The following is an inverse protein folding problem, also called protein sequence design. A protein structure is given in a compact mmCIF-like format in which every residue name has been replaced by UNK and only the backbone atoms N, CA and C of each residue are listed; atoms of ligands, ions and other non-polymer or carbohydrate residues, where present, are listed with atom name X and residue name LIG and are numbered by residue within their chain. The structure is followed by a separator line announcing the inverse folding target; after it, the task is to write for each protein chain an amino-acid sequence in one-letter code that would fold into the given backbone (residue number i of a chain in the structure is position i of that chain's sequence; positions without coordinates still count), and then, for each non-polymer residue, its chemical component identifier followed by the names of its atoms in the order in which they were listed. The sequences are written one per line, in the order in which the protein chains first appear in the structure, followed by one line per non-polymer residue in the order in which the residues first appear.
data_IF_301614397430
#
_entry.id   IF_301614397430
#
_cell.length_a   1.000
_cell.length_b   1.000
_cell.length_c   1.000
_cell.angle_alpha   90.00
_cell.angle_beta   90.00
_cell.angle_gamma   90.00
#
_symmetry.space_group_name_H-M   'P 1'
#
loop_
_entity.id
_entity.type
_entity.pdbx_description
1 polymer ?
#
# COMPACT_ATOMS: atom_id res chain seq x y z
N UNK A 1 -29.94 73.43 -1.06
CA UNK A 1 -29.87 72.86 -1.84
C UNK A 1 -28.81 71.73 -1.43
N UNK A 2 -29.16 70.40 -1.20
CA UNK A 2 -28.83 69.22 -0.43
C UNK A 2 -28.15 68.36 -1.29
N UNK A 3 -26.86 68.19 -1.02
CA UNK A 3 -26.16 67.19 -2.06
C UNK A 3 -26.64 65.61 -1.61
N UNK A 4 -26.51 64.82 -2.60
CA UNK A 4 -26.33 63.38 -2.84
C UNK A 4 -25.46 62.72 -2.74
N UNK A 5 -24.92 62.10 -1.75
CA UNK A 5 -23.85 61.44 -1.27
C UNK A 5 -23.84 60.17 -2.04
N UNK A 6 -23.24 59.82 -2.86
CA UNK A 6 -22.67 58.45 -3.23
C UNK A 6 -21.68 57.80 -2.37
N UNK A 7 -23.06 56.56 -2.13
CA UNK A 7 -21.75 55.16 -1.20
C UNK A 7 -21.44 54.28 -1.97
N UNK A 8 -20.18 54.14 -1.71
CA UNK A 8 -19.33 52.74 -2.17
C UNK A 8 -20.10 51.82 -1.43
N UNK A 9 -20.31 50.80 -2.39
CA UNK A 9 -20.94 49.80 -1.80
C UNK A 9 -19.33 48.82 -1.31
N UNK A 10 -19.26 48.09 0.06
CA UNK A 10 -18.23 47.24 0.28
C UNK A 10 -17.62 45.99 -0.55
N UNK A 11 -16.20 46.17 -1.03
CA UNK A 11 -15.77 44.80 -1.74
C UNK A 11 -15.57 43.82 -1.11
N UNK A 12 -16.58 42.62 -1.02
CA UNK A 12 -16.97 41.56 -0.59
C UNK A 12 -15.21 40.97 -0.89
N UNK A 13 -14.76 40.85 0.61
CA UNK A 13 -13.50 40.16 0.74
C UNK A 13 -13.85 38.16 0.06
N UNK A 14 -13.66 37.70 -0.77
CA UNK A 14 -14.10 36.26 -1.07
C UNK A 14 -12.90 35.53 0.05
N UNK A 15 -13.17 35.57 0.80
CA UNK A 15 -12.48 33.96 2.11
C UNK A 15 -12.92 33.60 1.22
N UNK A 16 -12.08 32.67 0.11
CA UNK A 16 -11.93 30.72 -0.68
C UNK A 16 -11.51 30.55 0.85
N UNK A 17 -12.77 29.69 0.96
CA UNK A 17 -12.56 28.88 2.56
C UNK A 17 -11.80 27.65 2.09
N UNK A 18 -10.64 27.61 2.01
CA UNK A 18 -9.83 26.48 1.70
C UNK A 18 -10.62 24.90 2.51
N UNK A 19 -11.72 24.95 2.35
CA UNK A 19 -12.45 23.75 3.10
C UNK A 19 -11.17 22.31 2.93
N UNK A 20 -10.50 21.87 3.83
CA UNK A 20 -9.64 20.43 2.67
C UNK A 20 -10.75 19.62 2.78
N UNK A 21 -10.69 19.17 0.77
CA UNK A 21 -11.84 18.55 0.49
C UNK A 21 -12.06 17.46 1.27
N UNK A 22 -12.76 16.93 1.43
CA UNK A 22 -12.68 15.38 2.33
C UNK A 22 -12.21 14.57 1.22
N UNK A 23 -10.85 14.33 2.04
CA UNK A 23 -10.02 12.91 1.33
C UNK A 23 -11.17 12.03 0.68
N UNK A 24 -11.46 11.62 -0.47
CA UNK A 24 -12.42 11.00 -0.48
C UNK A 24 -12.39 9.64 0.24
N UNK A 25 -13.01 9.37 1.23
CA UNK A 25 -12.18 8.59 2.38
C UNK A 25 -12.77 7.12 1.43
N UNK A 26 -11.40 6.59 1.10
CA UNK A 26 -11.17 5.58 0.97
C UNK A 26 -12.24 4.24 0.23
N UNK A 27 -12.56 4.62 -0.94
CA UNK A 27 -13.57 3.91 -1.64
C UNK A 27 -13.25 2.60 -2.29
N UNK A 28 -12.25 1.96 -1.86
CA UNK A 28 -12.29 0.88 -1.72
C UNK A 28 -12.90 -0.11 -0.81
N UNK A 29 -13.45 -1.03 -1.11
CA UNK A 29 -14.19 -2.08 -0.43
C UNK A 29 -15.28 -2.78 -0.79
N UNK A 30 -15.56 -2.86 -2.75
CA UNK A 30 -16.87 -3.32 -3.01
C UNK A 30 -16.56 -4.89 -3.03
N UNK A 31 -15.39 -5.62 -3.15
CA UNK A 31 -15.05 -7.07 -3.78
C UNK A 31 -14.39 -7.51 -2.51
N UNK A 32 -14.97 -8.31 -1.96
CA UNK A 32 -13.93 -9.48 -0.53
C UNK A 32 -13.30 -10.92 -1.61
N UNK A 33 -12.52 -11.26 -0.65
CA UNK A 33 -11.64 -12.10 -0.88
C UNK A 33 -10.47 -11.87 -2.06
N UNK A 34 -9.77 -12.56 -3.02
CA UNK A 34 -8.47 -12.89 -3.66
C UNK A 34 -8.94 -10.75 -4.01
N UNK A 35 -9.81 -10.69 -4.84
CA UNK A 35 -9.83 -9.83 -5.84
C UNK A 35 -9.98 -8.07 -4.74
N UNK A 36 -10.44 -8.32 -3.74
CA UNK A 36 -10.33 -7.25 -3.05
C UNK A 36 -8.47 -7.64 -2.33
N UNK A 37 -8.09 -8.63 -1.98
CA UNK A 37 -6.87 -8.25 -1.21
C UNK A 37 -6.10 -7.56 -2.33
N UNK A 38 -6.16 -7.89 -3.51
CA UNK A 38 -4.97 -7.41 -4.75
C UNK A 38 -5.49 -5.88 -4.75
N UNK A 39 -6.97 -5.68 -5.05
CA UNK A 39 -7.54 -4.17 -5.34
C UNK A 39 -6.30 -3.06 -4.53
N UNK A 40 -6.71 -3.33 -3.10
CA UNK A 40 -6.32 -2.93 -2.31
C UNK A 40 -4.75 -2.78 -1.90
N UNK A 41 -4.14 -3.30 -2.38
CA UNK A 41 -2.76 -3.59 -2.17
C UNK A 41 -2.01 -3.02 -3.58
N UNK A 42 -2.74 -3.15 -4.66
CA UNK A 42 -2.36 -2.42 -5.98
C UNK A 42 -3.08 -0.89 -6.16
N UNK A 43 -3.75 -0.58 -5.13
CA UNK A 43 -3.60 1.02 -4.80
C UNK A 43 -2.41 1.37 -4.41
N UNK A 44 -2.36 1.69 -3.29
CA UNK A 44 -1.08 1.61 -2.26
C UNK A 44 -0.04 1.29 -3.42
N UNK A 45 0.44 0.20 -3.76
CA UNK A 45 1.40 0.16 -4.36
C UNK A 45 1.87 1.11 -5.68
N UNK A 46 0.61 1.31 -6.56
CA UNK A 46 0.41 2.70 -7.50
C UNK A 46 0.66 3.77 -6.97
N UNK A 47 -0.12 4.07 -5.63
CA UNK A 47 0.57 5.25 -5.32
C UNK A 47 1.93 5.70 -4.88
N UNK A 48 3.10 4.50 -4.58
CA UNK A 48 4.31 4.37 -4.28
C UNK A 48 5.09 3.86 -5.46
N UNK A 49 3.88 4.17 -6.43
CA UNK A 49 4.88 3.70 -7.99
C UNK A 49 5.67 1.96 -8.13
N UNK A 50 4.86 1.53 -7.45
CA UNK A 50 5.65 0.18 -7.28
C UNK A 50 3.69 -0.89 -8.38
N UNK A 51 5.18 -1.46 -9.34
CA UNK A 51 4.13 -2.51 -10.35
C UNK A 51 3.00 -3.00 -9.51
N UNK A 52 1.96 -3.77 -9.73
CA UNK A 52 0.68 -3.99 -9.78
C UNK A 52 0.97 -5.61 -9.08
N UNK A 53 0.74 -6.04 -7.87
CA UNK A 53 0.96 -8.00 -7.38
C UNK A 53 -0.05 -8.69 -8.61
N UNK A 54 0.23 -9.94 -8.73
CA UNK A 54 -0.65 -10.93 -8.88
C UNK A 54 -1.13 -11.76 -7.95
N UNK A 55 -2.01 -12.29 -7.90
CA UNK A 55 -2.00 -13.80 -7.04
C UNK A 55 -1.97 -14.82 -7.00
N UNK A 56 -0.73 -15.69 -5.74
CA UNK A 56 -0.34 -16.76 -6.10
C UNK A 56 -0.72 -17.49 -5.06
N UNK A 57 -1.37 -18.78 -5.39
CA UNK A 57 -2.02 -20.10 -5.10
C UNK A 57 -1.22 -20.51 -4.01
N UNK A 58 0.09 -20.76 -3.87
CA UNK A 58 0.89 -21.18 -2.92
C UNK A 58 1.24 -20.30 -1.71
N UNK A 59 1.32 -18.78 -2.23
CA UNK A 59 1.13 -17.90 -1.12
C UNK A 59 -0.11 -17.83 -0.42
N UNK A 60 -1.48 -18.21 -1.26
CA UNK A 60 -2.43 -17.92 0.11
C UNK A 60 -2.98 -19.51 0.74
N UNK A 61 -2.43 -20.06 0.55
CA UNK A 61 -1.98 -21.67 0.94
C UNK A 61 -1.30 -21.24 2.05
N UNK A 62 -0.06 -20.86 2.42
CA UNK A 62 0.90 -20.22 3.38
C UNK A 62 0.43 -19.54 4.46
N UNK A 63 -0.54 -18.78 3.78
CA UNK A 63 -0.89 -17.76 4.46
C UNK A 63 -2.08 -18.05 5.82
N UNK A 64 -2.55 -19.22 4.81
CA UNK A 64 -4.01 -19.81 5.25
C UNK A 64 -3.63 -20.70 6.89
N UNK A 65 -2.64 -21.34 6.39
CA UNK A 65 -1.60 -22.08 7.53
C UNK A 65 -1.55 -21.77 8.47
N UNK A 66 -1.22 -20.02 8.47
CA UNK A 66 -0.35 -19.29 9.54
C UNK A 66 -1.50 -18.71 10.12
N UNK A 67 -2.97 -17.88 9.29
CA UNK A 67 -3.62 -17.46 10.21
C UNK A 67 -4.93 -18.70 10.94
N UNK A 68 -5.00 -20.03 10.29
CA UNK A 68 -5.12 -20.66 11.25
C UNK A 68 -4.34 -21.15 12.74
N UNK A 69 -3.09 -21.20 12.56
CA UNK A 69 -2.05 -21.45 13.63
C UNK A 69 -2.15 -20.25 14.95
N UNK A 70 -2.10 -19.31 13.96
CA UNK A 70 -2.64 -17.68 14.86
C UNK A 70 -4.03 -18.00 15.50
N UNK A 71 -4.73 -18.35 14.68
CA UNK A 71 -6.01 -18.61 15.65
C UNK A 71 -5.63 -19.89 16.69
N UNK A 72 -5.26 -20.88 17.02
CA UNK A 72 -5.09 -22.17 17.62
C UNK A 72 -4.38 -21.91 19.06
N UNK A 73 -3.61 -20.78 18.53
CA UNK A 73 -2.25 -20.44 19.71
C UNK A 73 -2.62 -19.43 20.82
N UNK A 74 -4.07 -18.20 19.78
CA UNK A 74 -4.16 -17.19 19.87
C UNK A 74 -2.87 -16.09 20.54
N UNK A 75 -1.76 -16.65 19.15
CA UNK A 75 -0.93 -15.34 19.43
C UNK A 75 -0.24 -15.19 18.04
N UNK A 76 -0.19 -13.99 17.79
CA UNK A 76 0.19 -12.98 16.36
C UNK A 76 1.79 -13.63 16.63
N UNK A 77 2.01 -14.35 16.03
CA UNK A 77 3.51 -14.94 15.39
C UNK A 77 4.16 -15.10 14.04
N UNK A 78 4.98 -14.61 13.87
CA UNK A 78 5.64 -15.19 12.38
C UNK A 78 5.86 -15.53 11.96
N UNK A 79 5.76 -16.73 11.08
CA UNK A 79 6.35 -18.09 10.09
C UNK A 79 7.65 -17.48 9.86
N UNK A 80 8.14 -19.02 9.92
CA UNK A 80 10.04 -19.02 9.33
C UNK A 80 9.84 -19.07 7.80
N UNK A 81 8.83 -17.83 6.83
CA UNK A 81 8.12 -17.56 5.66
C UNK A 81 9.45 -17.88 4.75
N UNK A 82 10.35 -16.72 5.47
CA UNK A 82 11.46 -16.63 4.39
C UNK A 82 12.61 -17.88 4.03
N UNK A 83 12.11 -18.97 5.05
CA UNK A 83 12.37 -20.12 5.11
C UNK A 83 12.02 -21.50 4.34
N UNK A 84 10.60 -21.20 3.96
CA UNK A 84 9.58 -21.62 3.13
C UNK A 84 9.38 -21.75 1.74
N UNK A 85 9.36 -22.65 0.81
CA UNK A 85 8.95 -22.21 -0.30
C UNK A 85 7.81 -21.91 -0.95
N UNK A 86 7.34 -20.91 -1.33
CA UNK A 86 7.93 -20.23 -2.07
C UNK A 86 8.36 -19.08 -0.88
N UNK A 87 9.79 -18.57 -1.24
CA UNK A 87 10.22 -17.39 0.36
C UNK A 87 9.36 -16.11 -0.02
N UNK A 88 9.04 -15.83 1.09
CA UNK A 88 7.99 -14.60 0.58
C UNK A 88 8.23 -13.97 1.99
N UNK A 89 8.18 -12.30 1.91
CA UNK A 89 7.85 -11.69 3.08
C UNK A 89 6.06 -11.96 3.46
N UNK A 90 6.15 -11.45 5.06
CA UNK A 90 4.65 -11.60 5.32
C UNK A 90 3.78 -10.32 6.54
N UNK A 91 2.88 -10.24 6.34
CA UNK A 91 1.71 -9.69 7.07
C UNK A 91 1.26 -10.05 8.05
N UNK A 92 0.87 -9.71 9.13
CA UNK A 92 -0.34 -10.23 10.19
C UNK A 92 -1.21 -8.93 10.33
N UNK A 93 -2.44 -9.43 10.45
CA UNK A 93 -2.95 -8.52 11.20
C UNK A 93 -4.41 -8.95 12.62
N UNK A 94 -4.49 -8.80 13.59
CA UNK A 94 -5.76 -9.17 14.81
C UNK A 94 -7.02 -8.04 14.59
N UNK A 95 -8.07 -8.66 13.95
CA UNK A 95 -9.43 -7.75 13.89
C UNK A 95 -10.31 -8.35 14.73
N UNK A 96 -9.86 -8.45 16.15
CA UNK A 96 -11.41 -9.03 17.33
C UNK A 96 -12.42 -7.77 18.00
N UNK A 97 -11.82 -6.51 17.54
CA UNK A 97 -12.95 -5.54 17.99
C UNK A 97 -13.41 -5.08 16.51
N UNK A 98 -14.73 -4.28 16.71
CA UNK A 98 -15.48 -3.40 15.71
C UNK A 98 -14.54 -2.56 14.97
N UNK A 99 -14.57 -2.17 13.43
CA UNK A 99 -14.33 -1.72 12.71
C UNK A 99 -13.84 -0.19 12.97
N UNK A 100 -12.27 0.47 13.26
CA UNK A 100 -12.60 1.48 13.29
C UNK A 100 -13.00 2.37 12.10
N UNK A 101 -13.42 3.64 12.58
CA UNK A 101 -14.44 4.71 11.94
C UNK A 101 -13.26 4.98 10.87
N UNK A 102 -12.17 4.82 10.35
CA UNK A 102 -11.39 4.71 9.60
C UNK A 102 -10.94 3.60 8.53
N UNK A 103 -11.63 2.95 8.74
CA UNK A 103 -11.49 1.40 8.06
C UNK A 103 -12.52 1.46 7.00
N UNK A 104 -13.84 1.36 7.53
CA UNK A 104 -14.83 0.95 6.92
C UNK A 104 -16.17 1.18 7.36
N UNK A 105 -16.98 2.49 5.90
CA UNK A 105 -18.42 2.77 6.05
C UNK A 105 -19.21 1.76 5.78
N UNK A 106 -19.56 0.85 5.33
CA UNK A 106 -20.47 -0.51 4.86
C UNK A 106 -19.98 -1.41 5.76
N UNK A 107 -19.20 -1.48 6.54
CA UNK A 107 -19.37 -2.75 7.62
C UNK A 107 -19.12 -2.11 9.14
N UNK A 108 -19.41 -2.63 10.33
CA UNK A 108 -18.97 -2.31 11.45
C UNK A 108 -18.15 -3.20 11.99
N UNK A 109 -17.78 -4.27 11.14
CA UNK A 109 -16.61 -5.53 11.52
C UNK A 109 -15.66 -5.00 11.00
N UNK A 110 -14.64 -5.13 11.77
CA UNK A 110 -13.21 -5.68 10.87
C UNK A 110 -13.06 -6.18 9.89
N UNK A 111 -12.38 -5.95 8.75
CA UNK A 111 -12.33 -7.17 7.68
C UNK A 111 -10.69 -6.82 7.00
N UNK A 112 -10.50 -7.80 5.28
CA UNK A 112 -9.11 -7.85 4.76
C UNK A 112 -8.97 -6.41 4.42
N UNK A 113 -10.07 -5.26 3.84
CA UNK A 113 -9.37 -4.02 3.93
C UNK A 113 -9.29 -3.33 5.15
N UNK A 114 -9.20 -3.41 6.22
CA UNK A 114 -8.99 -3.11 7.30
C UNK A 114 -7.94 -3.25 7.88
N UNK A 115 -7.53 -4.70 7.28
CA UNK A 115 -6.13 -5.14 7.78
C UNK A 115 -5.22 -4.29 6.93
N UNK A 116 -5.78 -4.45 5.53
CA UNK A 116 -4.95 -3.57 4.20
C UNK A 116 -4.28 -2.29 4.80
N UNK A 117 -5.24 -1.36 4.90
CA UNK A 117 -5.05 -0.45 5.56
C UNK A 117 -4.90 0.19 6.75
N UNK A 118 -4.73 -0.63 7.79
CA UNK A 118 -4.36 -1.01 9.04
C UNK A 118 -2.42 -0.69 8.49
N UNK A 119 -1.99 -1.85 7.45
CA UNK A 119 -0.85 -1.94 7.25
C UNK A 119 -0.35 -0.59 6.47
N UNK A 120 -1.16 -0.36 5.88
CA UNK A 120 -0.84 1.04 5.11
C UNK A 120 -0.17 2.43 6.25
N UNK A 121 -1.11 2.59 6.97
CA UNK A 121 -1.13 3.24 8.05
C UNK A 121 0.19 3.62 8.76
N UNK A 122 0.73 2.55 8.73
CA UNK A 122 2.27 3.08 9.36
C UNK A 122 3.29 3.94 8.40
N UNK A 123 3.39 3.89 7.46
CA UNK A 123 3.77 5.28 6.65
C UNK A 123 3.17 6.69 6.56
N UNK A 124 2.19 6.88 6.89
CA UNK A 124 1.16 7.88 7.41
C UNK A 124 1.84 8.33 8.67
N UNK A 125 2.06 7.45 10.11
CA UNK A 125 2.00 7.34 11.22
C UNK A 125 3.34 7.35 11.83
N UNK A 126 4.29 7.08 11.20
CA UNK A 126 5.89 6.78 11.52
C UNK A 126 6.81 7.46 10.48
N UNK A 127 6.60 7.33 8.94
CA UNK A 127 7.35 8.34 8.37
C UNK A 127 7.04 9.23 7.46
N UNK A 128 6.06 9.10 7.03
CA UNK A 128 5.45 10.22 5.90
C UNK A 128 6.48 10.76 4.80
N UNK A 129 7.15 9.83 4.81
CA UNK A 129 8.77 10.99 4.14
C UNK A 129 9.30 11.95 4.56
N UNK A 130 9.19 12.10 5.70
CA UNK A 130 10.10 13.38 6.57
C UNK A 130 11.62 13.14 6.17
N UNK A 131 12.20 14.03 5.34
CA UNK A 131 13.87 13.80 4.87
C UNK A 131 14.27 13.79 5.65
N UNK A 132 14.11 13.96 7.00
CA UNK A 132 15.08 13.89 8.11
C UNK A 132 15.28 12.09 8.71
N UNK A 133 14.75 11.54 8.88
CA UNK A 133 14.53 9.87 8.44
C UNK A 133 14.93 8.88 7.09
N UNK A 134 15.60 8.04 7.68
CA UNK A 134 15.67 7.23 7.23
C UNK A 134 14.78 5.97 7.52
N UNK A 135 13.60 5.42 6.13
CA UNK A 135 12.85 4.30 6.00
C UNK A 135 13.36 3.03 6.49
N UNK A 136 14.84 2.80 6.55
CA UNK A 136 15.36 1.21 6.65
C UNK A 136 15.84 1.86 8.34
N UNK A 137 15.62 2.52 8.91
CA UNK A 137 16.25 2.58 10.52
C UNK A 137 14.61 2.44 11.40
N UNK A 138 13.62 2.90 10.74
CA UNK A 138 12.16 3.22 11.55
C UNK A 138 11.43 1.83 12.03
N UNK A 139 11.28 1.73 13.51
CA UNK A 139 10.90 0.30 13.73
C UNK A 139 9.33 0.77 13.43
N UNK A 140 8.58 -0.29 13.15
CA UNK A 140 6.82 -0.52 12.47
C UNK A 140 6.90 -0.06 11.37
N UNK A 141 7.62 0.07 10.30
CA UNK A 141 7.38 0.57 9.14
C UNK A 141 7.21 -1.12 8.24
N UNK A 142 7.45 -2.36 9.23
CA UNK A 142 7.80 -3.30 8.15
C UNK A 142 6.18 -3.99 7.25
N UNK A 143 5.12 -3.22 8.31
CA UNK A 143 4.06 -3.89 7.02
C UNK A 143 3.86 -2.90 6.10
N UNK A 144 3.80 -2.03 5.81
CA UNK A 144 3.79 -1.06 4.57
C UNK A 144 4.99 -1.13 3.57
N UNK A 145 6.08 -1.33 4.17
CA UNK A 145 7.45 -1.52 3.25
C UNK A 145 6.86 -3.27 2.65
N UNK A 146 6.50 -3.86 3.23
CA UNK A 146 6.07 -5.78 2.66
C UNK A 146 5.20 -4.66 1.50
N UNK A 147 4.07 -4.25 1.52
CA UNK A 147 3.04 -3.73 0.90
C UNK A 147 3.64 -3.14 -0.67
N UNK A 148 4.48 -2.37 -0.18
CA UNK A 148 4.80 -1.50 -1.65
C UNK A 148 6.47 -1.57 -1.80
N UNK A 149 6.60 -2.77 -1.58
CA UNK A 149 8.13 -3.32 -1.97
C UNK A 149 7.85 -3.48 -3.10
N UNK A 150 8.77 -2.59 -4.83
CA UNK A 150 8.98 -2.80 -5.76
C UNK A 150 9.22 -3.58 -5.98
N UNK A 151 10.18 -4.63 -5.84
CA UNK A 151 10.58 -6.15 -6.23
C UNK A 151 9.90 -7.26 -5.68
N UNK A 152 8.60 -6.90 -5.04
CA UNK A 152 7.59 -8.00 -4.70
C UNK A 152 6.71 -8.07 -6.38
N UNK A 153 6.24 -9.22 -6.56
CA UNK A 153 5.24 -9.36 -7.57
C UNK A 153 4.01 -10.09 -7.58
N UNK A 154 4.01 -11.03 -6.85
CA UNK A 154 3.37 -12.11 -5.96
C UNK A 154 2.28 -12.03 -4.65
N UNK A 155 1.28 -12.04 -4.70
CA UNK A 155 0.24 -11.80 -3.12
C UNK A 155 -0.30 -13.11 -2.92
N UNK A 156 -0.48 -13.16 -2.08
CA UNK A 156 -0.88 -14.58 -1.40
C UNK A 156 -1.93 -14.25 0.20
N UNK A 157 -3.09 -14.37 0.44
CA UNK A 157 -3.82 -14.09 1.45
C UNK A 157 -5.08 -14.83 1.97
N UNK A 158 -5.07 -14.63 3.48
CA UNK A 158 -6.02 -15.46 4.17
C UNK A 158 -6.60 -14.63 5.16
N UNK A 159 -7.53 -15.35 5.50
CA UNK A 159 -8.38 -15.06 7.05
C UNK A 159 -8.42 -16.46 7.81
N UNK A 160 -8.84 -16.73 8.80
CA UNK A 160 -8.80 -17.72 10.35
C UNK A 160 -9.59 -18.00 9.76
N UNK A 161 -10.18 -19.26 10.27
CA UNK A 161 -12.09 -19.63 10.40
C UNK A 161 -12.63 -18.49 10.92
N UNK A 162 -12.05 -18.41 11.94
CA UNK A 162 -13.19 -17.33 13.32
C UNK A 162 -13.02 -15.85 12.43
N UNK A 163 -12.21 -15.53 11.23
CA UNK A 163 -12.57 -13.91 10.76
C UNK A 163 -12.03 -12.85 11.34
N UNK A 164 -10.88 -13.55 12.75
CA UNK A 164 -10.32 -12.54 13.28
C UNK A 164 -8.76 -11.97 13.15
N UNK A 165 -8.10 -13.18 12.32
CA UNK A 165 -6.64 -13.22 11.88
C UNK A 165 -6.62 -13.11 10.76
N UNK A 166 -5.80 -12.14 9.85
CA UNK A 166 -5.62 -11.48 8.81
C UNK A 166 -3.87 -11.59 8.06
N UNK A 167 -3.65 -12.94 7.42
CA UNK A 167 -2.53 -12.91 6.65
C UNK A 167 -2.51 -12.34 5.28
N UNK A 168 -1.08 -12.12 5.13
CA UNK A 168 -0.57 -12.24 3.55
C UNK A 168 1.27 -12.28 3.32
N UNK A 169 1.03 -13.38 2.46
CA UNK A 169 2.36 -13.34 2.35
C UNK A 169 2.53 -12.60 0.34
N UNK A 170 4.14 -11.92 0.49
CA UNK A 170 4.57 -11.24 -0.31
C UNK A 170 5.80 -11.80 -0.99
N UNK A 171 5.57 -12.14 -2.33
CA UNK A 171 6.53 -12.97 -3.21
C UNK A 171 7.46 -12.60 -4.48
N UNK A 172 8.00 -12.75 -5.23
CA UNK A 172 8.67 -12.65 -6.63
C UNK A 172 8.59 -14.66 -7.09
N UNK A 173 7.66 -14.10 -8.21
CA UNK A 173 7.79 -15.49 -9.22
C UNK A 173 9.06 -16.04 -9.61
N UNK A 174 9.64 -15.28 -9.70
CA UNK A 174 11.34 -15.69 -9.61
C UNK A 174 11.74 -16.81 -8.44
N UNK A 175 11.11 -16.22 -7.64
CA UNK A 175 11.79 -17.04 -6.68
C UNK A 175 11.01 -18.53 -5.95
N UNK A 176 10.41 -18.95 -6.93
CA UNK A 176 8.99 -19.78 -6.82
C UNK A 176 9.37 -21.34 -6.44
N UNK A 177 11.30 -21.52 -6.61
CA UNK A 177 11.68 -23.13 -6.50
C UNK A 177 12.54 -23.05 -4.89
N UNK A 178 13.60 -22.04 -5.10
CA UNK A 178 14.77 -22.61 -3.70
C UNK A 178 14.87 -20.99 -3.52
N UNK A 179 15.14 -20.29 -2.10
CA UNK A 179 15.83 -19.77 -1.24
C UNK A 179 16.74 -19.21 -2.10
N UNK A 180 17.78 -19.84 -2.45
CA UNK A 180 18.75 -19.61 -3.27
C UNK A 180 18.90 -18.92 -5.04
N UNK A 181 17.52 -19.06 -5.49
CA UNK A 181 17.34 -19.01 -6.64
C UNK A 181 16.72 -17.24 -6.36
N UNK A 182 16.25 -17.17 -5.31
CA UNK A 182 15.31 -15.63 -4.41
C UNK A 182 16.64 -15.05 -4.48
N UNK A 183 17.91 -15.55 -3.97
CA UNK A 183 19.33 -14.51 -3.61
C UNK A 183 20.52 -14.36 -4.94
N UNK A 184 20.42 -15.74 -5.92
CA UNK A 184 21.13 -15.69 -7.22
C UNK A 184 20.09 -14.84 -8.33
N UNK A 185 18.86 -15.16 -8.70
CA UNK A 185 18.03 -14.34 -10.12
C UNK A 185 18.25 -12.73 -9.19
N UNK A 186 17.84 -12.35 -8.08
CA UNK A 186 17.66 -10.96 -7.57
C UNK A 186 19.05 -10.19 -7.42
N UNK A 187 20.16 -11.02 -7.32
CA UNK A 187 21.35 -10.66 -7.18
C UNK A 187 21.40 -9.46 -8.11
N UNK A 188 21.33 -9.53 -9.26
CA UNK A 188 21.25 -9.01 -10.73
C UNK A 188 20.48 -8.11 -10.67
N UNK A 189 19.24 -7.68 -9.82
CA UNK A 189 18.02 -6.85 -10.15
C UNK A 189 17.47 -6.05 -9.28
N UNK A 190 18.02 -5.09 -8.94
CA UNK A 190 17.59 -3.82 -8.26
C UNK A 190 16.25 -3.43 -8.63
N UNK A 191 15.23 -3.50 -7.51
CA UNK A 191 15.09 -4.13 -6.24
C UNK A 191 14.92 -5.69 -6.28
N UNK A 192 15.69 -5.78 -5.27
CA UNK A 192 15.84 -7.84 -5.03
C UNK A 192 14.25 -8.19 -4.65
N UNK A 193 13.84 -9.26 -4.77
CA UNK A 193 12.77 -9.40 -5.18
C UNK A 193 11.69 -9.57 -3.65
N UNK A 194 12.48 -9.79 -2.28
CA UNK A 194 11.50 -10.11 -1.41
C UNK A 194 11.64 -8.95 -0.65
N UNK A 195 10.53 -8.22 -0.22
CA UNK A 195 10.09 -7.17 0.99
C UNK A 195 11.51 -7.88 2.14
N UNK A 196 11.81 -6.90 2.75
CA UNK A 196 12.33 -6.48 4.37
C UNK A 196 13.42 -7.41 4.57
N UNK A 197 13.44 -8.62 3.83
CA UNK A 197 14.83 -8.90 3.81
C UNK A 197 15.80 -8.66 3.20
N UNK A 198 15.31 -7.21 2.55
CA UNK A 198 16.84 -6.92 1.39
C UNK A 198 16.43 -5.55 1.92
N UNK A 199 16.27 -5.17 3.21
CA UNK A 199 16.32 -3.62 3.84
C UNK A 199 17.52 -2.97 3.69
N UNK A 200 18.55 -3.40 4.36
CA UNK A 200 19.83 -3.10 4.05
C UNK A 200 20.70 -2.81 2.47
N UNK A 201 20.03 -3.51 2.21
CA UNK A 201 20.48 -3.77 0.79
C UNK A 201 19.89 -2.98 -0.51
N UNK A 202 19.11 -2.03 -0.16
CA UNK A 202 18.26 -0.84 -0.82
C UNK A 202 18.53 0.54 -0.50
N UNK A 203 19.20 1.09 -1.32
CA UNK A 203 19.41 2.33 -1.27
C UNK A 203 18.29 3.50 -2.05
N UNK A 204 18.30 4.52 -1.33
CA UNK A 204 16.92 5.61 -2.01
C UNK A 204 16.02 4.86 -2.34
N UNK A 205 15.40 5.52 -2.89
CA UNK A 205 14.09 5.33 -3.92
C UNK A 205 13.80 4.32 -4.27
N UNK A 206 14.85 2.63 -4.42
CA UNK A 206 14.84 1.87 -5.42
C UNK A 206 13.39 0.79 -4.95
N UNK A 207 13.68 0.85 -4.07
CA UNK A 207 13.06 -0.85 -3.47
C UNK A 207 11.35 0.23 -3.02
N UNK A 208 11.04 1.22 -2.21
CA UNK A 208 10.44 1.72 -1.28
C UNK A 208 10.28 3.61 -2.35
N UNK A 209 9.29 3.99 -2.54
CA UNK A 209 9.16 5.35 -2.64
C UNK A 209 8.02 6.25 -1.82
N UNK A 210 8.40 7.98 -2.13
CA UNK A 210 7.43 8.39 -1.07
C UNK A 210 6.08 8.47 -2.10
N UNK A 211 5.12 8.97 -1.23
CA UNK A 211 4.00 9.73 -2.04
C UNK A 211 4.40 10.68 -2.59
N UNK A 212 3.83 10.96 -3.32
CA UNK A 212 4.18 12.24 -4.15
C UNK A 212 3.82 13.59 -2.81
N UNK A 213 4.95 14.55 -3.54
CA UNK A 213 5.20 15.35 -2.25
C UNK A 213 4.65 16.57 -2.38
N UNK A 214 4.20 17.19 -3.25
CA UNK A 214 3.19 18.29 -3.22
C UNK A 214 1.90 17.91 -3.16
N UNK A 215 0.85 18.52 -2.52
CA UNK A 215 -0.84 18.32 -2.67
C UNK A 215 -1.12 18.00 -4.28
N UNK A 216 -0.39 19.14 -5.17
CA UNK A 216 -1.42 18.78 -6.61
C UNK A 216 -0.95 17.60 -7.01
N UNK A 217 0.59 17.10 -7.04
CA UNK A 217 0.99 15.57 -7.61
C UNK A 217 0.26 14.68 -6.70
N UNK A 218 -0.01 14.94 -5.73
CA UNK A 218 -0.33 13.76 -4.56
C UNK A 218 -1.53 13.17 -5.20
N UNK A 219 -2.81 14.27 -5.57
CA UNK A 219 -4.24 13.85 -5.76
C UNK A 219 -3.92 13.91 -7.09
N UNK A 220 -3.50 14.37 -8.20
CA UNK A 220 -2.83 13.92 -9.57
C UNK A 220 -2.85 12.67 -9.27
N UNK A 221 -2.09 11.83 -8.77
CA UNK A 221 -0.97 10.33 -8.57
C UNK A 221 -2.82 9.69 -8.15
N UNK A 222 -3.20 10.10 -7.01
CA UNK A 222 -4.57 9.31 -6.24
C UNK A 222 -5.69 8.98 -7.42
N UNK A 223 -5.50 10.18 -7.63
CA UNK A 223 -6.93 10.10 -9.09
C UNK A 223 -6.55 9.24 -9.75
N UNK A 224 -5.36 8.98 -10.45
CA UNK A 224 -4.65 8.34 -11.39
C UNK A 224 -4.88 6.51 -11.17
N UNK A 225 -4.38 6.38 -10.35
CA UNK A 225 -4.47 5.35 -9.49
C UNK A 225 -5.95 4.98 -8.81
N UNK A 226 -7.11 5.63 -8.83
CA UNK A 226 -8.30 5.20 -8.69
C UNK A 226 -8.61 4.58 -9.78
N UNK A 227 -8.38 5.42 -10.47
CA UNK A 227 -8.70 5.17 -12.39
C UNK A 227 -8.38 3.89 -12.88
N UNK A 228 -7.20 3.65 -12.84
CA UNK A 228 -6.37 2.52 -13.09
C UNK A 228 -6.54 1.50 -12.72
N UNK A 229 -7.55 1.46 -11.29
CA UNK A 229 -7.90 0.45 -10.88
C UNK A 229 -9.51 -0.06 -11.04
N UNK A 230 -10.39 1.34 -11.92
CA UNK A 230 -11.32 0.70 -12.92
C UNK A 230 -11.27 0.60 -13.69
N UNK A 231 -10.15 -0.13 -14.35
CA UNK A 231 -9.86 -0.51 -15.57
C UNK A 231 -8.71 -1.78 -15.99
N UNK A 232 -8.81 -2.17 -14.91
CA UNK A 232 -7.87 -3.48 -14.85
C UNK A 232 -6.57 -3.54 -15.87
N UNK A 233 -6.54 -1.97 -15.90
CA UNK A 233 -5.35 -1.75 -17.03
C UNK A 233 -3.77 -2.13 -15.98
N UNK A 234 -2.46 -2.02 -16.60
CA UNK A 234 -1.48 -2.78 -15.73
C UNK A 234 -1.12 -0.91 -16.52
N UNK A 235 -0.20 -0.42 -15.29
CA UNK A 235 -0.55 0.88 -15.55
C UNK A 235 0.59 1.20 -16.23
N UNK A 236 1.10 0.67 -17.05
CA UNK A 236 2.47 0.98 -18.37
C UNK A 236 1.54 1.19 -19.77
N UNK A 237 0.14 0.54 -19.65
CA UNK A 237 -0.59 0.54 -21.03
C UNK A 237 -1.39 1.64 -22.07
N UNK A 238 -1.11 3.09 -20.80
CA UNK A 238 -1.54 4.19 -21.33
C UNK A 238 -1.00 5.08 -22.06
N UNK A 239 -1.28 4.93 -23.42
CA UNK A 239 -0.68 5.58 -24.34
C UNK A 239 0.39 7.46 -24.30
N UNK A 240 1.48 7.23 -24.13
CA UNK A 240 1.77 8.78 -24.69
C UNK A 240 2.84 9.41 -23.50
N UNK A 241 3.69 8.49 -22.32
CA UNK A 241 4.88 8.97 -21.75
C UNK A 241 5.47 7.75 -21.18
N UNK A 242 6.81 7.86 -22.03
CA UNK A 242 8.01 7.62 -21.53
C UNK A 242 8.86 7.99 -20.13
N UNK A 243 8.81 6.29 -19.29
CA UNK A 243 9.40 6.99 -18.02
C UNK A 243 10.55 7.35 -17.60
N UNK A 244 11.53 7.38 -18.92
CA UNK A 244 12.85 8.16 -18.68
C UNK A 244 12.95 10.00 -19.24
N UNK A 245 12.24 10.21 -19.25
CA UNK A 245 12.04 12.04 -19.43
C UNK A 245 11.88 12.24 -18.08
N UNK A 246 10.76 11.80 -17.24
CA UNK A 246 10.24 12.51 -16.15
C UNK A 246 11.76 12.59 -14.80
N UNK A 247 12.98 11.83 -14.96
CA UNK A 247 13.96 11.98 -13.78
C UNK A 247 14.84 13.08 -14.30
N UNK A 248 14.70 14.18 -15.37
CA UNK A 248 15.51 15.16 -15.85
C UNK A 248 15.75 16.43 -15.38
N UNK A 249 14.42 16.56 -15.31
CA UNK A 249 14.46 18.35 -15.16
C UNK A 249 13.04 18.12 -13.76
N UNK A 250 13.64 18.27 -12.33
CA UNK A 250 12.92 19.69 -11.59
C UNK A 250 14.25 19.44 -10.33
#
# INVERSE_FOLDING_TARGET
MSGLGGGLLPRALLFVLHFPLPSPAWEYQSVGGKEGWLEDHNYFRCLHYAKPLMWDNKLAHKARIVAQHIQEVNMLSHSPSYDQIPPSGENLANGTAGAPSWCNKRSQLFNQHCAVGAWYKEYEQYWNCDPSKDWRTIHRLGHWTAMIWKGTNTLGCAVSSSGHHFVCHYGNSKCDSTKDMCMIESRAQQPMGLPNFNTARCEGEECVACLARSEPQRRAREKFCRQAHLHNDPPHQLPGRDPRKVYRTL
#
